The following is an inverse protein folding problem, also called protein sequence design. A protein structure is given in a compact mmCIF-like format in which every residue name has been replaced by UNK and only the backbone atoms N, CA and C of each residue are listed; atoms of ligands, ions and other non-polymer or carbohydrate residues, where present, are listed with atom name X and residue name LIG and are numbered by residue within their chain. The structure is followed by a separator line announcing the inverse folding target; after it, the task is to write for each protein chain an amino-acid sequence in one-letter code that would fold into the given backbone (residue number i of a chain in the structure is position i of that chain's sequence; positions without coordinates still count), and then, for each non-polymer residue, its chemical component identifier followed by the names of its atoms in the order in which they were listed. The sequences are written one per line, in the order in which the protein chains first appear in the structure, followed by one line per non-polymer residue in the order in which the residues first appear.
data_IF_247090006019
#
_entry.id   IF_247090006019
#
_cell.length_a   1.000
_cell.length_b   1.000
_cell.length_c   1.000
_cell.angle_alpha   90.00
_cell.angle_beta   90.00
_cell.angle_gamma   90.00
#
_symmetry.space_group_name_H-M   'P 1'
#
loop_
_entity.id
_entity.type
_entity.pdbx_description
1 polymer ?
#
# COMPACT_ATOMS: atom_id res chain seq x y z
N UNK A 1 -6.48 21.06 -9.96
CA UNK A 1 -5.68 21.02 -8.55
C UNK A 1 -4.55 20.03 -8.13
N UNK A 2 -3.39 20.75 -7.61
CA UNK A 2 -2.36 19.88 -7.49
C UNK A 2 -3.12 18.74 -6.70
N UNK A 3 -2.64 17.61 -6.60
CA UNK A 3 -2.49 16.39 -5.15
C UNK A 3 -1.83 16.90 -4.25
N UNK A 4 -2.47 16.78 -2.76
CA UNK A 4 -1.45 17.10 -1.69
C UNK A 4 -0.78 16.03 -1.47
N UNK A 5 1.02 16.06 -0.87
CA UNK A 5 1.75 15.34 -0.78
C UNK A 5 1.78 15.59 1.00
N UNK A 6 2.93 14.68 1.44
CA UNK A 6 2.94 14.25 2.47
C UNK A 6 4.08 15.83 2.96
N UNK A 7 4.67 15.79 4.19
CA UNK A 7 5.07 17.24 4.48
C UNK A 7 6.19 16.94 4.10
N UNK A 8 6.73 15.72 3.74
CA UNK A 8 8.28 15.87 3.09
C UNK A 8 8.38 16.00 1.79
N UNK A 9 7.31 15.87 1.35
CA UNK A 9 7.18 15.95 -0.50
C UNK A 9 6.82 14.52 -0.72
N UNK A 10 6.45 13.47 0.09
CA UNK A 10 6.11 11.90 -0.80
C UNK A 10 4.83 12.19 -0.91
N UNK A 11 4.62 11.14 -1.92
CA UNK A 11 2.96 11.39 -2.69
C UNK A 11 2.58 10.18 -1.92
N UNK A 12 2.67 9.47 -1.15
CA UNK A 12 1.84 8.65 -0.10
C UNK A 12 2.56 8.55 1.31
N UNK A 13 1.92 8.02 2.16
CA UNK A 13 2.51 7.95 3.30
C UNK A 13 2.66 6.23 3.86
N UNK A 14 2.48 5.12 3.20
CA UNK A 14 2.59 3.96 3.63
C UNK A 14 3.69 3.32 3.06
N UNK A 15 4.21 4.02 2.27
CA UNK A 15 5.36 3.10 1.33
C UNK A 15 6.33 1.98 1.82
N UNK A 16 6.73 2.87 3.21
CA UNK A 16 7.52 2.00 3.94
C UNK A 16 6.90 0.83 4.85
N UNK A 17 5.36 1.17 5.51
CA UNK A 17 4.43 0.18 5.70
C UNK A 17 4.22 -0.82 5.15
N UNK A 18 3.73 -1.09 3.54
CA UNK A 18 3.57 -1.47 2.72
C UNK A 18 4.55 -2.69 2.87
N UNK A 19 5.73 -2.30 2.64
CA UNK A 19 6.73 -2.89 2.64
C UNK A 19 7.16 -3.89 3.24
N UNK A 20 7.27 -3.57 4.84
CA UNK A 20 7.44 -4.15 6.18
C UNK A 20 6.14 -5.26 6.12
N UNK A 21 4.66 -5.10 5.87
CA UNK A 21 4.10 -5.53 6.28
C UNK A 21 3.98 -7.06 4.72
N UNK A 22 4.46 -6.53 3.82
CA UNK A 22 4.68 -7.90 2.55
C UNK A 22 5.59 -8.92 3.23
N UNK A 23 6.53 -8.19 3.59
CA UNK A 23 8.10 -9.33 4.05
C UNK A 23 7.60 -9.97 5.74
N UNK A 24 6.94 -9.30 6.42
CA UNK A 24 6.37 -10.37 7.36
C UNK A 24 5.48 -11.24 7.10
N UNK A 25 4.51 -11.12 6.08
CA UNK A 25 3.70 -12.01 5.48
C UNK A 25 4.26 -12.83 4.80
N UNK A 26 5.65 -12.80 4.23
CA UNK A 26 6.69 -12.93 3.48
C UNK A 26 6.14 -13.49 2.02
N UNK A 27 5.55 -12.04 0.97
CA UNK A 27 5.10 -12.31 -0.34
C UNK A 27 5.78 -11.39 -0.98
N UNK A 28 6.16 -11.79 -1.76
CA UNK A 28 7.16 -11.15 -3.30
C UNK A 28 5.73 -9.56 -3.33
N UNK A 29 6.05 -8.71 -4.55
CA UNK A 29 5.25 -8.04 -5.20
C UNK A 29 4.30 -8.50 -5.92
N UNK A 30 5.03 -9.55 -6.56
CA UNK A 30 4.12 -10.25 -7.44
C UNK A 30 3.25 -11.01 -6.82
N UNK A 31 3.28 -11.63 -5.70
CA UNK A 31 2.42 -13.00 -4.62
C UNK A 31 1.26 -11.73 -4.08
N UNK A 32 1.65 -10.47 -4.13
CA UNK A 32 1.09 -9.22 -3.59
C UNK A 32 -0.21 -8.79 -4.20
N UNK A 33 0.18 -8.50 -5.85
CA UNK A 33 -0.43 -8.40 -7.05
C UNK A 33 -1.51 -9.60 -7.07
N UNK A 34 -0.87 -10.79 -6.81
CA UNK A 34 -1.79 -11.83 -7.25
C UNK A 34 -3.13 -11.90 -6.06
N UNK A 35 -2.78 -11.73 -5.07
CA UNK A 35 -4.12 -11.91 -3.80
C UNK A 35 -4.32 -10.63 -3.90
N UNK A 36 -3.90 -9.35 -4.19
CA UNK A 36 -5.32 -8.34 -4.85
C UNK A 36 -6.30 -8.64 -5.77
N UNK A 37 -5.70 -9.36 -6.50
CA UNK A 37 -6.41 -9.19 -7.81
C UNK A 37 -7.61 -10.47 -7.73
N UNK A 38 -7.26 -11.80 -6.98
CA UNK A 38 -7.75 -12.40 -6.55
C UNK A 38 -9.20 -11.23 -6.04
N UNK A 39 -9.03 -10.81 -5.07
CA UNK A 39 -10.19 -9.87 -4.57
C UNK A 39 -11.15 -8.70 -5.00
N UNK A 40 -10.21 -8.96 -6.46
CA UNK A 40 -11.22 -8.00 -7.31
C UNK A 40 -10.42 -6.96 -7.17
N UNK A 41 -9.52 -6.20 -7.13
CA UNK A 41 -8.62 -4.99 -7.46
C UNK A 41 -7.61 -5.33 -8.42
N UNK A 42 -7.79 -4.77 -9.35
CA UNK A 42 -7.11 -4.07 -10.56
C UNK A 42 -5.87 -3.44 -9.98
N UNK A 43 -4.93 -4.27 -9.59
CA UNK A 43 -3.34 -3.57 -9.47
C UNK A 43 -2.87 -4.49 -9.47
N UNK A 44 -1.66 -4.30 -10.06
CA UNK A 44 -0.41 -5.12 -10.60
C UNK A 44 1.00 -4.97 -9.77
N UNK A 45 1.96 -5.40 -10.32
CA UNK A 45 3.48 -5.50 -9.78
C UNK A 45 3.53 -4.05 -9.93
N UNK A 46 3.46 -3.66 -10.94
CA UNK A 46 4.12 -2.17 -11.12
C UNK A 46 3.31 -1.07 -10.25
N UNK A 47 1.94 -1.55 -9.91
CA UNK A 47 1.44 -0.11 -9.08
C UNK A 47 1.58 -0.31 -7.57
N UNK A 48 2.09 -1.92 -7.13
CA UNK A 48 3.04 -1.62 -5.88
C UNK A 48 4.73 -1.01 -6.00
N UNK A 49 5.18 -1.60 -7.06
CA UNK A 49 6.78 -0.76 -7.02
C UNK A 49 6.54 0.64 -7.00
N UNK A 50 5.76 1.09 -7.91
CA UNK A 50 5.37 2.44 -7.81
C UNK A 50 4.74 3.29 -6.68
N UNK A 51 3.72 2.49 -5.66
CA UNK A 51 3.75 2.96 -4.40
C UNK A 51 4.58 2.68 -3.43
N UNK A 52 5.62 1.92 -3.51
CA UNK A 52 6.38 1.80 -2.35
C UNK A 52 7.75 2.24 -2.75
N UNK A 53 8.11 2.85 -4.04
CA UNK A 53 9.06 3.65 -3.78
C UNK A 53 8.63 5.38 -3.98
N UNK A 54 7.60 5.27 -3.04
CA UNK A 54 6.85 6.58 -3.19
C UNK A 54 6.37 7.38 -4.96
N UNK A 55 6.51 6.84 -5.79
CA UNK A 55 6.26 7.30 -7.25
C UNK A 55 5.05 7.67 -7.28
N UNK A 56 4.09 7.40 -6.58
CA UNK A 56 2.32 7.03 -6.97
C UNK A 56 1.43 7.89 -5.91
N UNK A 57 0.42 8.64 -6.04
CA UNK A 57 -0.35 8.36 -5.10
C UNK A 57 -1.18 7.30 -4.72
N UNK A 58 -1.76 7.16 -3.48
CA UNK A 58 -2.62 5.57 -3.28
C UNK A 58 -4.34 6.37 -2.93
N UNK A 59 -5.19 5.54 -3.65
CA UNK A 59 -6.34 5.87 -3.06
C UNK A 59 -6.83 5.19 -2.44
N UNK A 60 -7.95 5.65 -1.73
CA UNK A 60 -8.95 4.95 -0.82
C UNK A 60 -9.37 3.38 -1.24
N UNK A 61 -9.72 3.25 -2.32
CA UNK A 61 -9.99 2.12 -2.77
C UNK A 61 -8.64 0.90 -2.46
N UNK A 62 -7.62 1.40 -3.27
CA UNK A 62 -6.04 0.58 -2.60
C UNK A 62 -5.79 0.46 -1.21
N UNK A 63 -6.18 1.47 -0.41
CA UNK A 63 -6.11 1.50 1.28
C UNK A 63 -6.41 0.13 1.31
N UNK A 64 -7.74 0.44 0.77
CA UNK A 64 -8.92 -0.87 1.33
C UNK A 64 -8.36 -1.69 0.91
N UNK A 65 -7.79 -2.47 0.01
CA UNK A 65 -7.42 -3.52 -0.81
C UNK A 65 -6.24 -3.79 0.26
N UNK A 66 -5.15 -2.94 0.80
CA UNK A 66 -3.77 -3.65 1.39
C UNK A 66 -4.33 -4.12 2.68
N UNK A 67 -5.15 -3.09 3.06
CA UNK A 67 -6.15 -3.55 4.54
C UNK A 67 -6.60 -5.38 4.58
N UNK A 68 -7.14 -4.95 3.52
CA UNK A 68 -7.98 -6.82 3.21
C UNK A 68 -6.70 -7.42 2.96
N UNK A 69 -5.56 -7.74 2.69
CA UNK A 69 -4.83 -8.93 2.48
C UNK A 69 -4.29 -8.61 3.73
N UNK A 70 -3.95 -7.88 4.50
CA UNK A 70 -3.30 -7.71 5.24
C UNK A 70 -3.88 -8.12 6.68
N UNK A 71 -5.10 -8.02 6.96
CA UNK A 71 -5.51 -7.80 7.42
C UNK A 71 -5.27 -7.09 8.90
N UNK A 72 -4.55 -6.15 8.38
CA UNK A 72 -4.43 -4.89 9.80
C UNK A 72 -5.17 -3.96 9.64
N UNK A 73 -4.82 -2.59 10.02
CA UNK A 73 -5.35 -1.06 10.63
C UNK A 73 -5.19 -0.43 9.33
N UNK A 74 -6.31 0.36 9.07
CA UNK A 74 -5.76 2.01 8.73
C UNK A 74 -4.79 3.08 9.35
N UNK A 75 -4.68 2.46 11.04
CA UNK A 75 -4.12 3.19 11.92
C UNK A 75 -2.22 3.10 11.44
N UNK A 76 -2.88 1.70 11.05
CA UNK A 76 -0.98 1.57 10.90
C UNK A 76 -0.36 1.93 10.02
N UNK A 77 -1.27 1.48 8.69
CA UNK A 77 -1.07 1.62 6.96
C UNK A 77 -0.47 3.64 7.31
N UNK A 78 -1.59 4.28 7.87
CA UNK A 78 -1.04 5.67 7.78
C UNK A 78 -0.38 6.16 8.57
N UNK A 79 -0.84 5.97 10.25
CA UNK A 79 -0.08 6.46 10.99
C UNK A 79 1.24 5.97 12.01
N UNK A 80 1.25 4.44 11.39
CA UNK A 80 2.45 3.78 11.70
C UNK A 80 2.11 3.07 13.30
N UNK A 81 1.04 3.10 14.03
CA UNK A 81 0.13 3.06 15.17
C UNK A 81 0.27 1.57 15.05
N UNK A 82 0.43 1.13 16.10
CA UNK A 82 0.26 -0.60 16.35
C UNK A 82 -1.22 -0.59 17.05
N UNK A 83 -1.72 -1.86 16.65
CA UNK A 83 -3.59 -1.89 17.69
C UNK A 83 -3.01 -2.03 18.60
#
# INVERSE_FOLDING_TARGET
MPKPKTSTGEKNLISKRLIELRHQHKMSQRLLAYELQLRGYDMDKNVITRIETNKRYVTDVELKAFREVFQGSYDYLIEGKEE
#
